data_IF_368775063338
#
_entry.id   IF_368775063338
#
_cell.length_a   1.000
_cell.length_b   1.000
_cell.length_c   1.000
_cell.angle_alpha   90.00
_cell.angle_beta   90.00
_cell.angle_gamma   90.00
#
_symmetry.space_group_name_H-M   'P 1'
#
loop_
_entity.id
_entity.type
_entity.pdbx_description
1 polymer ?
#
# COMPACT_ATOMS: atom_id res chain seq x y z
N UNK A 1 -2.29 2.69 -9.56
CA UNK A 1 -2.22 3.32 -8.40
C UNK A 1 -3.41 4.37 -8.37
N UNK A 2 -4.70 4.15 -7.43
CA UNK A 2 -5.75 5.92 -7.02
C UNK A 2 -4.81 7.06 -6.97
N UNK A 3 -4.26 8.04 -7.66
CA UNK A 3 -4.18 9.10 -7.26
C UNK A 3 -5.33 10.14 -6.31
N UNK A 4 -6.34 9.82 -7.26
CA UNK A 4 -7.77 10.78 -5.72
C UNK A 4 -8.61 9.63 -6.16
N UNK A 5 -9.62 9.59 -4.92
CA UNK A 5 -11.01 8.88 -4.80
C UNK A 5 -12.42 8.76 -6.39
N UNK A 6 -12.42 7.82 -6.71
CA UNK A 6 -13.18 8.07 -8.04
C UNK A 6 -15.14 8.71 -7.55
N UNK A 7 -15.09 8.75 -6.45
CA UNK A 7 -16.46 9.52 -6.03
C UNK A 7 -16.10 10.59 -5.78
N UNK A 8 -17.23 11.87 -5.78
CA UNK A 8 -17.14 12.65 -5.23
C UNK A 8 -18.92 12.87 -3.69
N UNK A 9 -17.93 12.58 -2.52
CA UNK A 9 -18.92 12.55 -1.51
C UNK A 9 -19.72 13.67 -1.10
N UNK A 10 -19.74 14.63 -1.56
CA UNK A 10 -20.76 15.54 -1.68
C UNK A 10 -21.77 15.68 -2.39
N UNK A 11 -21.65 14.85 -3.41
CA UNK A 11 -22.95 14.27 -4.11
C UNK A 11 -23.75 13.38 -3.70
N UNK A 12 -23.12 12.55 -2.82
CA UNK A 12 -24.20 11.54 -2.29
C UNK A 12 -24.83 11.72 -1.48
N UNK A 13 -26.22 10.72 -1.50
CA UNK A 13 -27.53 10.82 -0.46
C UNK A 13 -26.73 10.35 0.99
N UNK A 14 -27.25 11.51 2.31
CA UNK A 14 -26.63 11.00 3.28
C UNK A 14 -26.86 9.34 3.86
N UNK A 15 -28.16 9.02 3.66
CA UNK A 15 -28.17 7.21 3.70
C UNK A 15 -27.53 6.65 2.83
N UNK A 16 -26.13 6.66 2.17
CA UNK A 16 -25.27 6.15 1.51
C UNK A 16 -24.29 6.64 1.55
N UNK A 17 -23.95 7.86 2.05
CA UNK A 17 -22.48 8.20 2.69
C UNK A 17 -21.63 7.50 3.13
N UNK A 18 -22.15 6.19 4.43
CA UNK A 18 -21.05 5.42 5.04
C UNK A 18 -20.69 4.44 4.23
N UNK A 19 -21.56 3.59 3.13
CA UNK A 19 -21.78 2.87 2.54
C UNK A 19 -20.58 3.30 1.42
N UNK A 20 -20.44 4.48 0.53
CA UNK A 20 -19.47 5.11 -0.20
C UNK A 20 -17.91 5.11 0.28
N UNK A 21 -17.95 5.39 1.58
CA UNK A 21 -16.90 5.43 2.37
C UNK A 21 -15.99 4.21 2.80
N UNK A 22 -16.58 3.01 3.10
CA UNK A 22 -16.07 1.71 3.19
C UNK A 22 -15.86 1.66 1.72
N UNK A 23 -16.57 1.54 0.55
CA UNK A 23 -16.41 1.14 -0.68
C UNK A 23 -15.06 1.96 -1.22
N UNK A 24 -14.68 2.92 -1.09
CA UNK A 24 -13.44 3.93 -1.07
C UNK A 24 -12.02 3.21 -0.24
N UNK A 25 -12.66 2.80 1.00
CA UNK A 25 -11.61 2.22 1.69
C UNK A 25 -11.33 0.82 0.93
N UNK A 26 -12.22 0.16 0.48
CA UNK A 26 -11.79 -1.65 0.11
C UNK A 26 -11.32 -1.09 -1.30
N UNK A 27 -11.35 -0.26 -2.04
CA UNK A 27 -10.83 0.03 -2.94
C UNK A 27 -8.91 0.66 -2.81
N UNK A 28 -9.16 1.33 -1.87
CA UNK A 28 -7.46 1.70 -1.59
C UNK A 28 -6.93 0.48 -0.80
N UNK A 29 -7.20 -0.39 -0.12
CA UNK A 29 -6.71 -1.21 0.12
C UNK A 29 -6.05 -2.49 -0.92
N UNK A 30 -6.99 -2.77 -1.96
CA UNK A 30 -6.88 -3.23 -2.92
C UNK A 30 -5.96 -2.92 -3.52
N UNK A 31 -5.93 -1.48 -4.00
CA UNK A 31 -4.78 -1.06 -4.55
C UNK A 31 -3.33 -0.82 -4.24
N UNK A 32 -3.62 -0.99 -2.76
CA UNK A 32 -2.01 -1.47 -1.67
C UNK A 32 -1.70 -2.85 -2.25
N UNK A 33 -2.73 -3.77 -2.07
CA UNK A 33 -1.96 -5.15 -2.03
C UNK A 33 -1.47 -5.07 -3.62
N UNK A 34 -2.22 -4.36 -4.92
CA UNK A 34 -1.81 -4.95 -6.36
C UNK A 34 -0.32 -3.82 -6.14
N UNK A 35 -0.38 -2.86 -5.49
CA UNK A 35 1.20 -2.19 -4.94
C UNK A 35 2.36 -3.04 -4.49
N UNK A 36 1.79 -3.85 -3.07
CA UNK A 36 3.22 -4.43 -3.03
C UNK A 36 3.23 -5.82 -4.15
N UNK A 37 2.38 -6.72 -4.72
CA UNK A 37 2.54 -7.12 -5.82
C UNK A 37 3.51 -6.74 -6.64
N UNK A 38 3.48 -5.52 -7.30
CA UNK A 38 4.36 -5.12 -8.40
C UNK A 38 5.90 -4.71 -7.53
N UNK A 39 6.25 -4.38 -6.35
CA UNK A 39 6.90 -4.31 -5.54
C UNK A 39 7.70 -5.85 -5.62
N UNK A 40 6.94 -6.92 -4.61
CA UNK A 40 7.35 -8.22 -4.75
C UNK A 40 7.62 -8.73 -5.84
N UNK A 41 6.83 -8.27 -7.19
CA UNK A 41 7.75 -9.04 -8.28
C UNK A 41 8.76 -7.72 -8.93
N UNK A 42 9.44 -6.72 -8.98
CA UNK A 42 10.50 -6.01 -9.68
C UNK A 42 11.43 -6.09 -8.15
N UNK A 43 10.97 -7.08 -7.24
CA UNK A 43 12.57 -7.05 -6.19
C UNK A 43 13.21 -8.58 -6.61
N UNK A 44 14.57 -8.70 -7.35
CA UNK A 44 15.08 -9.57 -7.36
C UNK A 44 15.69 -10.37 -5.35
N UNK A 45 15.50 -11.42 -5.97
CA UNK A 45 16.00 -12.42 -4.32
C UNK A 45 17.29 -11.85 -4.05
N UNK A 46 18.15 -11.78 -4.90
CA UNK A 46 19.65 -10.90 -4.64
C UNK A 46 19.65 -9.48 -3.92
N UNK A 47 18.91 -8.65 -4.40
CA UNK A 47 18.60 -7.72 -3.48
C UNK A 47 18.04 -7.30 -2.26
N UNK A 48 16.81 -8.65 -1.96
CA UNK A 48 16.18 -8.44 -0.84
C UNK A 48 17.52 -9.14 0.28
N UNK A 49 18.09 -10.11 -0.11
CA UNK A 49 19.14 -10.76 0.73
C UNK A 49 20.69 -9.72 1.32
N UNK A 50 20.43 -9.15 0.06
CA UNK A 50 21.67 -7.22 0.49
C UNK A 50 21.32 -6.30 1.12
N UNK A 51 19.73 -6.12 1.31
CA UNK A 51 19.24 -5.00 2.12
C UNK A 51 19.03 -5.73 3.47
N UNK A 52 18.95 -7.04 3.50
CA UNK A 52 18.92 -7.74 4.99
C UNK A 52 19.83 -7.76 5.50
N UNK A 53 20.83 -8.38 5.10
CA UNK A 53 22.79 -8.00 5.00
C UNK A 53 22.85 -6.99 5.52
N UNK A 54 22.96 -6.07 4.93
CA UNK A 54 23.35 -4.66 5.45
C UNK A 54 23.09 -4.11 6.63
N UNK A 55 21.50 -4.12 7.11
CA UNK A 55 20.97 -3.89 8.25
C UNK A 55 21.39 -4.78 9.31
N UNK A 56 21.59 -5.87 9.13
CA UNK A 56 22.38 -6.88 10.68
C UNK A 56 23.74 -5.92 10.83
N UNK A 57 24.36 -5.63 10.02
CA UNK A 57 25.45 -5.29 9.88
C UNK A 57 25.44 -3.75 10.19
N UNK A 58 24.25 -2.72 9.87
CA UNK A 58 24.01 -2.00 10.90
C UNK A 58 24.00 -2.30 12.30
N UNK A 59 23.22 -3.28 12.84
CA UNK A 59 22.49 -3.32 14.16
C UNK A 59 23.79 -3.94 15.03
N UNK A 60 24.50 -4.70 14.13
CA UNK A 60 26.03 -5.41 15.01
C UNK A 60 26.78 -4.18 15.53
N UNK A 61 27.11 -2.94 14.73
CA UNK A 61 27.95 -1.70 14.50
C UNK A 61 27.50 -0.70 15.47
N UNK A 62 25.79 -1.15 16.20
CA UNK A 62 25.28 -0.06 16.98
C UNK A 62 25.28 -1.05 18.47
N UNK A 63 25.27 -1.39 18.84
CA UNK A 63 26.23 -2.30 20.03
C UNK A 63 27.43 -2.23 19.93
#
# INVERSE_FOLDING_TARGET
>A
MLSQLPINLEKVKKEDLDKEILRAGMIAELDAVSFYEQMAAETDAEQVKETEKGRKEVEELTE
#
